data_IF_169034031219
#
_entry.id   IF_169034031219
#
_cell.length_a   1.000
_cell.length_b   1.000
_cell.length_c   1.000
_cell.angle_alpha   90.00
_cell.angle_beta   90.00
_cell.angle_gamma   90.00
#
_symmetry.space_group_name_H-M   'P 1'
#
loop_
_entity.id
_entity.type
_entity.pdbx_description
1 polymer ?
#
# COMPACT_ATOMS: atom_id res chain seq x y z
N UNK A 1 -58.30 28.29 4.60
CA UNK A 1 -58.04 26.85 3.88
C UNK A 1 -56.37 26.53 3.90
N UNK A 2 -55.47 26.76 4.44
CA UNK A 2 -54.20 26.70 4.62
C UNK A 2 -53.32 25.55 5.20
N UNK A 3 -54.35 24.23 5.73
CA UNK A 3 -53.42 23.19 6.21
C UNK A 3 -53.07 22.71 5.65
N UNK A 4 -53.17 21.73 4.56
CA UNK A 4 -53.05 21.18 3.61
C UNK A 4 -51.49 21.24 3.07
N UNK A 5 -51.24 22.62 2.68
CA UNK A 5 -49.88 23.45 2.08
C UNK A 5 -48.98 23.20 3.02
N UNK A 6 -49.14 23.24 4.27
CA UNK A 6 -48.19 23.47 5.42
C UNK A 6 -47.60 21.97 5.28
N UNK A 7 -48.13 20.43 5.77
CA UNK A 7 -48.22 19.80 5.71
C UNK A 7 -47.31 18.88 4.90
N UNK A 8 -47.74 19.35 2.91
CA UNK A 8 -46.48 19.16 1.76
C UNK A 8 -44.96 20.04 2.11
N UNK A 9 -45.21 20.82 2.60
CA UNK A 9 -43.86 21.59 2.61
C UNK A 9 -43.09 20.97 3.82
N UNK A 10 -43.60 20.53 5.01
CA UNK A 10 -42.61 19.63 5.94
C UNK A 10 -42.75 18.34 5.39
N UNK A 11 -43.49 17.83 4.61
CA UNK A 11 -43.08 16.62 3.97
C UNK A 11 -41.86 17.01 2.75
N UNK A 12 -42.05 17.48 1.50
CA UNK A 12 -40.66 17.90 1.19
C UNK A 12 -39.64 18.20 1.96
N UNK A 13 -39.38 19.25 3.15
CA UNK A 13 -38.36 19.25 3.84
C UNK A 13 -38.05 17.96 4.28
N UNK A 14 -38.74 17.20 5.60
CA UNK A 14 -38.02 16.04 5.65
C UNK A 14 -37.47 15.01 4.33
N UNK A 15 -38.16 14.87 3.41
CA UNK A 15 -37.21 14.23 2.03
C UNK A 15 -36.02 14.85 1.72
N UNK A 16 -35.80 16.27 1.67
CA UNK A 16 -34.71 16.51 1.64
C UNK A 16 -33.47 16.63 2.49
N UNK A 17 -34.07 16.67 3.87
CA UNK A 17 -32.95 16.46 5.16
C UNK A 17 -32.54 14.75 4.84
N UNK A 18 -33.43 13.64 4.10
CA UNK A 18 -32.82 12.16 3.94
C UNK A 18 -31.81 12.11 2.92
N UNK A 19 -31.29 12.97 2.08
CA UNK A 19 -30.81 12.70 0.92
C UNK A 19 -29.32 13.77 0.56
N UNK A 20 -28.57 12.89 1.99
CA UNK A 20 -26.81 13.18 1.35
C UNK A 20 -25.64 12.47 2.51
N UNK A 21 -26.21 10.77 2.60
CA UNK A 21 -24.75 10.06 3.09
C UNK A 21 -23.73 10.47 2.19
N UNK A 22 -22.96 11.17 1.79
CA UNK A 22 -21.91 11.17 0.83
C UNK A 22 -20.92 10.45 2.03
N UNK A 23 -20.64 9.12 1.18
CA UNK A 23 -19.84 8.24 1.53
C UNK A 23 -18.28 8.73 1.36
N UNK A 24 -17.55 9.14 1.82
CA UNK A 24 -16.01 9.48 1.74
C UNK A 24 -15.02 8.05 1.58
N UNK A 25 -14.97 7.63 0.59
CA UNK A 25 -13.43 6.59 0.34
C UNK A 25 -12.40 7.31 -0.37
N UNK A 26 -11.97 8.07 0.17
CA UNK A 26 -10.51 8.32 -0.06
C UNK A 26 -9.67 7.54 1.05
N UNK A 27 -10.04 6.89 1.95
CA UNK A 27 -9.10 6.61 2.73
C UNK A 27 -8.48 5.01 2.45
N UNK A 28 -7.32 4.94 2.58
CA UNK A 28 -6.58 3.61 2.45
C UNK A 28 -6.71 2.75 3.43
N UNK A 29 -7.70 1.58 3.25
CA UNK A 29 -8.14 0.27 4.28
C UNK A 29 -7.09 -0.95 4.61
N UNK A 30 -6.43 -0.92 3.16
CA UNK A 30 -5.65 -2.19 3.29
C UNK A 30 -4.78 -1.94 2.61
N UNK A 31 -3.21 -2.35 2.67
CA UNK A 31 -2.22 -2.39 1.50
C UNK A 31 -1.54 -3.76 2.13
N UNK A 32 -1.28 -4.34 0.77
CA UNK A 32 -0.66 -5.84 1.47
C UNK A 32 0.43 -6.14 0.23
N UNK A 33 1.72 -6.08 0.28
CA UNK A 33 2.52 -6.23 -0.28
C UNK A 33 3.22 -7.45 -0.33
N UNK A 34 3.43 -8.35 -1.03
CA UNK A 34 4.55 -9.37 -1.85
C UNK A 34 5.55 -9.45 -2.36
N UNK A 35 6.43 -8.86 -1.88
CA UNK A 35 8.06 -8.38 -2.01
C UNK A 35 9.16 -9.10 -1.93
N UNK A 36 10.31 -9.79 -3.24
CA UNK A 36 11.21 -10.40 -3.23
C UNK A 36 11.97 -9.56 -1.65
N UNK A 37 13.26 -10.36 -1.43
CA UNK A 37 14.06 -9.98 -0.82
C UNK A 37 14.88 -8.88 -1.24
N UNK A 38 15.48 -7.78 -1.06
CA UNK A 38 16.52 -6.60 -1.73
C UNK A 38 17.68 -7.64 -2.15
N UNK A 39 19.04 -6.81 -2.71
CA UNK A 39 19.95 -7.51 -3.64
C UNK A 39 20.91 -8.22 -2.58
N UNK A 40 21.31 -9.48 -2.60
CA UNK A 40 22.25 -10.74 -2.01
C UNK A 40 23.60 -10.75 -2.50
N UNK A 41 24.54 -11.10 -2.06
CA UNK A 41 25.93 -11.95 -2.46
C UNK A 41 25.37 -13.41 -2.64
N UNK A 42 25.73 -14.03 -3.94
CA UNK A 42 25.65 -15.18 -4.41
C UNK A 42 25.44 -15.75 -2.70
N UNK A 43 25.00 -16.85 -2.95
CA UNK A 43 25.01 -18.16 -1.76
C UNK A 43 26.46 -18.55 -2.03
N UNK A 44 26.76 -19.41 -2.73
CA UNK A 44 28.25 -20.10 -3.32
C UNK A 44 28.81 -19.39 -4.67
N UNK A 45 29.87 -19.33 -4.45
CA UNK A 45 30.65 -18.70 -6.19
C UNK A 45 30.93 -20.31 -6.56
N UNK A 46 31.37 -20.44 -8.08
CA UNK A 46 31.32 -21.22 -8.74
C UNK A 46 33.45 -21.75 -9.04
N UNK A 47 33.55 -23.02 -8.93
CA UNK A 47 35.11 -22.91 -9.03
C UNK A 47 35.76 -22.47 -9.71
N UNK A 48 35.65 -22.33 -10.85
CA UNK A 48 36.43 -21.10 -12.02
C UNK A 48 35.66 -19.75 -12.12
N UNK A 49 34.73 -19.00 -10.82
CA UNK A 49 34.66 -17.68 -10.82
C UNK A 49 36.12 -17.03 -10.73
N UNK A 50 36.57 -15.64 -11.60
CA UNK A 50 37.24 -14.67 -11.23
C UNK A 50 37.43 -13.76 -10.14
N UNK A 51 36.23 -13.83 -9.41
CA UNK A 51 35.59 -13.03 -7.96
C UNK A 51 35.37 -14.12 -6.89
N UNK A 52 36.66 -15.02 -6.60
CA UNK A 52 36.95 -15.91 -5.32
C UNK A 52 37.13 -15.28 -4.31
N UNK A 53 37.49 -14.10 -4.04
CA UNK A 53 37.92 -13.27 -2.97
C UNK A 53 36.63 -12.84 -2.26
N UNK A 54 35.77 -13.67 -1.02
CA UNK A 54 34.69 -13.84 -0.97
C UNK A 54 34.98 -12.01 0.21
N UNK A 55 36.05 -11.93 0.72
CA UNK A 55 36.28 -10.68 1.54
C UNK A 55 35.99 -9.43 0.29
N UNK A 56 37.21 -9.64 -0.69
CA UNK A 56 36.97 -8.04 -1.53
C UNK A 56 35.52 -7.98 -2.27
N UNK A 57 34.97 -8.66 -2.18
CA UNK A 57 33.93 -8.40 -3.37
C UNK A 57 32.70 -8.64 -2.78
N UNK A 58 32.22 -9.50 -2.01
CA UNK A 58 31.41 -9.70 -0.57
C UNK A 58 31.51 -9.23 0.59
N UNK A 59 32.03 -7.90 0.95
CA UNK A 59 32.30 -8.26 2.20
C UNK A 59 31.19 -8.24 3.89
N UNK A 60 30.18 -8.41 3.30
CA UNK A 60 29.22 -8.59 4.08
C UNK A 60 28.99 -9.98 4.09
N UNK A 61 29.57 -10.75 3.43
CA UNK A 61 29.39 -12.47 3.40
C UNK A 61 28.60 -12.97 2.07
N UNK A 62 29.12 -14.04 1.92
CA UNK A 62 27.81 -14.75 1.26
C UNK A 62 26.13 -15.10 1.38
N UNK A 63 25.63 -14.85 0.82
CA UNK A 63 23.83 -14.74 0.48
C UNK A 63 23.37 -13.87 1.67
N UNK A 64 24.20 -12.90 1.81
CA UNK A 64 23.96 -11.37 2.55
C UNK A 64 23.58 -10.36 2.00
N UNK A 65 22.46 -9.21 2.03
CA UNK A 65 22.15 -8.32 1.57
C UNK A 65 23.24 -7.26 1.59
N UNK A 66 23.46 -6.77 0.10
CA UNK A 66 24.28 -5.60 -0.22
C UNK A 66 23.96 -4.34 0.53
N UNK A 67 24.94 -3.37 0.90
CA UNK A 67 24.86 -2.38 0.96
C UNK A 67 24.45 -1.29 0.42
N UNK A 68 24.50 -1.97 -1.16
CA UNK A 68 24.23 -0.67 -2.27
C UNK A 68 22.72 -0.86 -2.82
N UNK A 69 22.52 -2.02 -2.27
CA UNK A 69 20.75 -2.06 -2.41
C UNK A 69 19.51 -1.51 -1.26
N UNK A 70 19.19 -0.43 -1.62
CA UNK A 70 18.16 0.29 -1.23
C UNK A 70 17.01 -0.38 -1.28
#
# INVERSE_FOLDING_TARGET
>A
MAFHRSNLFILIAALAVTHSSCVNLTTLRLAQVVYRHGDRAPMYIYPTDPYTDVQKYWPNGLGQLTRVSC
#
